data_IF_628382265319
#
_entry.id   IF_628382265319
#
_cell.length_a   1.000
_cell.length_b   1.000
_cell.length_c   1.000
_cell.angle_alpha   90.00
_cell.angle_beta   90.00
_cell.angle_gamma   90.00
#
_symmetry.space_group_name_H-M   'P 1'
#
loop_
_entity.id
_entity.type
_entity.pdbx_description
1 polymer ?
#
# COMPACT_ATOMS: atom_id res chain seq x y z
N UNK A 1 -86.85 -24.77 -8.69
CA UNK A 1 -86.45 -26.02 -6.97
C UNK A 1 -85.62 -27.19 -7.37
N UNK A 2 -86.04 -27.56 -8.77
CA UNK A 2 -85.72 -29.18 -9.22
C UNK A 2 -83.78 -29.03 -9.22
N UNK A 3 -82.74 -28.27 -9.08
CA UNK A 3 -81.68 -28.19 -9.76
C UNK A 3 -80.90 -28.43 -8.50
N UNK A 4 -81.44 -27.77 -7.29
CA UNK A 4 -80.53 -27.65 -6.27
C UNK A 4 -80.56 -29.15 -5.44
N UNK A 5 -82.04 -29.67 -5.72
CA UNK A 5 -81.70 -30.72 -5.24
C UNK A 5 -80.77 -31.85 -5.75
N UNK A 6 -80.41 -31.74 -7.26
CA UNK A 6 -79.94 -32.70 -7.81
C UNK A 6 -78.65 -32.19 -7.60
N UNK A 7 -77.82 -31.37 -6.88
CA UNK A 7 -77.17 -30.79 -6.67
C UNK A 7 -76.26 -31.42 -4.96
N UNK A 8 -77.71 -31.34 -4.23
CA UNK A 8 -77.49 -31.60 -2.95
C UNK A 8 -77.11 -33.07 -2.89
N UNK A 9 -77.59 -34.29 -3.85
CA UNK A 9 -77.26 -35.53 -4.05
C UNK A 9 -76.43 -36.47 -5.35
N UNK A 10 -75.41 -35.25 -5.57
CA UNK A 10 -74.49 -35.37 -6.05
C UNK A 10 -73.29 -36.36 -5.27
N UNK A 11 -72.67 -37.41 -5.32
CA UNK A 11 -72.06 -37.95 -4.49
C UNK A 11 -70.60 -38.25 -5.50
N UNK A 12 -70.63 -37.73 -6.74
CA UNK A 12 -69.26 -37.38 -7.88
C UNK A 12 -68.76 -36.12 -7.59
N UNK A 13 -68.91 -35.36 -6.36
CA UNK A 13 -67.95 -34.33 -6.01
C UNK A 13 -67.07 -34.76 -5.27
N UNK A 14 -66.59 -35.93 -4.94
CA UNK A 14 -65.88 -36.73 -3.89
C UNK A 14 -64.04 -36.04 -4.48
N UNK A 15 -64.44 -36.60 -5.67
CA UNK A 15 -63.11 -35.95 -6.53
C UNK A 15 -63.01 -34.62 -6.44
N UNK A 16 -63.80 -33.50 -6.39
CA UNK A 16 -63.24 -31.98 -5.97
C UNK A 16 -63.07 -31.79 -5.09
N UNK A 17 -63.54 -32.21 -3.82
CA UNK A 17 -63.28 -31.91 -2.64
C UNK A 17 -62.04 -32.55 -2.00
N UNK A 18 -61.61 -33.96 -2.93
CA UNK A 18 -60.06 -34.76 -2.72
C UNK A 18 -59.05 -33.38 -3.21
N UNK A 19 -59.62 -33.28 -4.24
CA UNK A 19 -58.34 -32.35 -5.30
C UNK A 19 -58.02 -30.81 -4.58
N UNK A 20 -59.60 -30.70 -3.72
CA UNK A 20 -59.48 -29.03 -2.71
C UNK A 20 -58.22 -28.93 -2.01
N UNK A 21 -58.73 -30.62 -1.22
CA UNK A 21 -57.61 -30.32 0.08
C UNK A 21 -56.42 -30.64 -0.02
N UNK A 22 -55.99 -31.17 -1.44
CA UNK A 22 -54.95 -31.72 -1.14
C UNK A 22 -54.15 -30.41 -2.39
N UNK A 23 -55.19 -29.74 -3.11
CA UNK A 23 -54.56 -28.42 -3.25
C UNK A 23 -53.65 -27.68 -2.76
N UNK A 24 -54.34 -27.37 -0.90
CA UNK A 24 -53.70 -26.58 -0.45
C UNK A 24 -52.17 -26.82 -0.03
N UNK A 25 -51.89 -27.84 0.69
CA UNK A 25 -50.53 -28.37 0.91
C UNK A 25 -49.63 -28.04 -0.43
N UNK A 26 -49.91 -29.19 -1.49
CA UNK A 26 -49.03 -28.63 -2.78
C UNK A 26 -48.90 -27.18 -3.44
N UNK A 27 -49.81 -26.39 -3.38
CA UNK A 27 -49.34 -24.66 -3.35
C UNK A 27 -48.69 -24.22 -2.02
N UNK A 28 -49.12 -24.87 -1.08
CA UNK A 28 -48.15 -24.27 0.05
C UNK A 28 -46.74 -24.68 -0.46
N UNK A 29 -46.52 -25.68 -0.85
CA UNK A 29 -44.70 -26.33 -0.89
C UNK A 29 -44.90 -25.27 -2.49
N UNK A 30 -45.36 -24.90 -3.11
CA UNK A 30 -44.80 -24.93 -4.43
C UNK A 30 -44.62 -22.85 -3.97
N UNK A 31 -45.50 -22.33 -3.35
CA UNK A 31 -44.71 -21.22 -2.39
C UNK A 31 -43.29 -20.95 -1.92
N UNK A 32 -43.16 -21.58 -0.57
CA UNK A 32 -42.24 -22.14 -0.37
C UNK A 32 -41.02 -22.37 -1.14
N UNK A 33 -41.21 -23.19 -2.22
CA UNK A 33 -39.91 -23.44 -3.13
C UNK A 33 -39.62 -22.17 -4.46
N UNK A 34 -40.97 -21.05 -4.74
CA UNK A 34 -40.52 -20.21 -5.12
C UNK A 34 -39.78 -18.72 -4.49
N UNK A 35 -39.99 -18.78 -2.71
CA UNK A 35 -39.56 -17.75 -1.84
C UNK A 35 -37.83 -18.43 -1.63
N UNK A 36 -38.06 -19.39 -1.59
CA UNK A 36 -36.69 -20.53 -1.49
C UNK A 36 -35.56 -20.23 -2.52
N UNK A 37 -36.05 -20.49 -3.64
CA UNK A 37 -35.29 -20.30 -4.79
C UNK A 37 -34.51 -18.88 -5.06
N UNK A 38 -35.99 -18.18 -4.95
CA UNK A 38 -35.68 -16.58 -5.01
C UNK A 38 -34.60 -15.52 -4.34
N UNK A 39 -35.20 -16.03 -3.40
CA UNK A 39 -34.03 -15.61 -2.03
C UNK A 39 -32.62 -16.44 -2.19
N UNK A 40 -32.59 -17.72 -2.25
CA UNK A 40 -30.99 -18.18 -2.95
C UNK A 40 -30.64 -17.36 -4.25
N UNK A 41 -31.08 -17.21 -5.03
CA UNK A 41 -31.01 -16.38 -6.56
C UNK A 41 -30.33 -14.73 -5.81
N UNK A 42 -30.97 -14.28 -5.21
CA UNK A 42 -30.82 -13.05 -4.68
C UNK A 42 -29.54 -12.78 -3.50
N UNK A 43 -29.40 -14.24 -2.66
CA UNK A 43 -28.20 -14.34 -2.01
C UNK A 43 -27.14 -14.38 -2.69
N UNK A 44 -27.25 -14.96 -4.00
CA UNK A 44 -25.92 -15.71 -4.84
C UNK A 44 -25.45 -13.81 -5.78
N UNK A 45 -26.21 -13.23 -6.04
CA UNK A 45 -26.04 -12.13 -6.81
C UNK A 45 -25.90 -11.18 -5.71
N UNK A 46 -25.83 -10.75 -4.23
CA UNK A 46 -25.55 -10.46 -3.35
C UNK A 46 -24.03 -11.07 -2.95
N UNK A 47 -23.19 -11.98 -3.05
CA UNK A 47 -22.07 -12.23 -2.63
C UNK A 47 -21.64 -11.98 -3.83
N UNK A 48 -22.23 -12.16 -4.88
CA UNK A 48 -20.73 -11.76 -6.34
C UNK A 48 -21.06 -10.11 -6.13
N UNK A 49 -22.02 -9.56 -5.74
CA UNK A 49 -21.68 -7.82 -5.85
C UNK A 49 -20.71 -7.60 -4.71
N UNK A 50 -20.80 -7.96 -3.19
CA UNK A 50 -19.55 -7.81 -2.82
C UNK A 50 -18.76 -8.86 -2.75
N UNK A 51 -18.33 -9.58 -3.58
CA UNK A 51 -16.98 -10.06 -4.08
C UNK A 51 -16.31 -9.25 -4.95
N UNK A 52 -16.65 -8.72 -6.06
CA UNK A 52 -16.64 -7.92 -6.81
C UNK A 52 -16.52 -6.42 -6.56
N UNK A 53 -17.27 -6.10 -5.48
CA UNK A 53 -16.52 -4.50 -4.85
C UNK A 53 -15.61 -4.68 -4.03
N UNK A 54 -15.21 -5.76 -3.24
CA UNK A 54 -13.86 -6.35 -2.60
C UNK A 54 -12.98 -6.13 -3.16
N UNK A 55 -12.85 -6.73 -4.56
CA UNK A 55 -11.60 -6.84 -5.25
C UNK A 55 -10.98 -5.24 -5.54
N UNK A 56 -12.55 -4.51 -6.07
CA UNK A 56 -12.44 -3.58 -6.29
C UNK A 56 -12.07 -2.59 -5.56
N UNK A 57 -12.48 -2.29 -4.28
CA UNK A 57 -12.06 -1.09 -3.52
C UNK A 57 -9.94 -1.93 -3.03
N UNK A 58 -10.47 -3.15 -3.03
CA UNK A 58 -8.61 -3.96 -2.94
C UNK A 58 -7.87 -2.68 -3.98
N UNK A 59 -7.98 -3.28 -4.97
CA UNK A 59 -7.27 -2.15 -6.11
C UNK A 59 -6.94 -0.81 -6.16
N UNK A 60 -7.84 -0.16 -5.41
CA UNK A 60 -7.56 1.26 -5.02
C UNK A 60 -7.47 1.60 -3.43
N UNK A 61 -7.10 0.57 -2.43
CA UNK A 61 -6.95 0.95 -1.08
C UNK A 61 -6.07 2.04 -1.11
N UNK A 62 -5.31 2.24 -0.09
CA UNK A 62 -4.36 3.13 0.80
C UNK A 62 -4.29 3.20 1.74
N UNK A 63 -3.22 2.98 2.90
CA UNK A 63 -3.50 2.60 3.78
C UNK A 63 -3.97 3.87 4.75
N UNK A 64 -3.40 5.50 3.82
CA UNK A 64 -4.84 6.52 4.66
C UNK A 64 -5.95 6.89 3.95
N UNK A 65 -6.15 5.84 3.64
CA UNK A 65 -7.89 6.13 3.29
C UNK A 65 -8.84 6.02 4.52
N UNK A 66 -9.81 7.16 5.18
CA UNK A 66 -10.72 7.09 6.09
C UNK A 66 -11.65 5.20 5.70
N UNK A 67 -12.11 5.26 6.69
CA UNK A 67 -13.27 4.36 7.21
C UNK A 67 -14.49 4.74 5.95
N UNK A 68 -14.68 6.28 6.03
CA UNK A 68 -15.84 6.52 5.44
C UNK A 68 -15.30 6.44 3.69
N UNK A 69 -14.50 6.34 3.11
CA UNK A 69 -13.54 6.55 2.04
C UNK A 69 -13.60 5.36 1.19
N UNK A 70 -13.58 4.08 2.15
CA UNK A 70 -13.13 2.40 2.22
C UNK A 70 -15.05 2.26 1.92
N UNK A 71 -15.74 3.10 2.73
CA UNK A 71 -17.05 2.79 2.63
C UNK A 71 -17.93 2.94 1.36
N UNK A 72 -17.44 4.66 0.79
CA UNK A 72 -18.05 5.33 0.15
C UNK A 72 -17.52 4.34 -1.42
N UNK A 73 -16.25 4.09 -1.93
CA UNK A 73 -15.68 3.30 -2.87
C UNK A 73 -16.53 1.91 -2.93
N UNK A 74 -16.38 1.27 -1.86
CA UNK A 74 -17.19 0.14 -1.58
C UNK A 74 -18.94 -0.16 -2.57
N UNK A 75 -19.55 1.05 -1.51
CA UNK A 75 -20.75 0.85 -1.82
C UNK A 75 -20.78 1.44 -3.78
N UNK A 76 -19.97 2.37 -4.10
CA UNK A 76 -20.09 2.65 -5.45
C UNK A 76 -19.96 1.35 -6.27
N UNK A 77 -19.60 0.23 -6.26
CA UNK A 77 -19.10 -0.70 -6.93
C UNK A 77 -20.56 -1.22 -6.59
N UNK A 78 -20.59 -1.87 -5.09
CA UNK A 78 -21.45 -3.21 -4.89
C UNK A 78 -22.92 -2.48 -5.56
N UNK A 79 -23.44 -1.04 -5.42
CA UNK A 79 -24.79 -0.66 -6.35
C UNK A 79 -24.59 -0.98 -7.45
N UNK A 80 -23.73 -0.79 -8.03
CA UNK A 80 -23.12 -0.74 -9.74
C UNK A 80 -23.14 -2.31 -10.33
N UNK A 81 -22.94 -3.71 -9.34
CA UNK A 81 -23.02 -4.45 -9.33
C UNK A 81 -24.41 -5.07 -9.18
N UNK A 82 -25.31 -5.00 -7.96
CA UNK A 82 -26.60 -4.88 -7.87
C UNK A 82 -27.29 -4.61 -8.39
N UNK A 83 -27.14 -3.83 -9.37
CA UNK A 83 -28.22 -3.13 -10.66
C UNK A 83 -28.70 -3.70 -11.63
N UNK A 84 -30.01 -4.16 -10.97
CA UNK A 84 -30.63 -4.80 -12.75
C UNK A 84 -32.26 -4.59 -12.26
N UNK A 85 -32.38 -4.57 -13.24
CA UNK A 85 -34.08 -4.06 -14.05
C UNK A 85 -35.29 -3.22 -12.41
N UNK A 86 -34.80 -3.58 -11.63
CA UNK A 86 -36.17 -2.65 -10.29
C UNK A 86 -34.98 -2.38 -9.22
N UNK A 87 -34.96 -0.80 -9.18
CA UNK A 87 -33.99 -0.41 -8.25
C UNK A 87 -34.48 -0.13 -6.89
N UNK A 88 -35.97 -0.35 -6.79
CA UNK A 88 -36.64 -0.79 -5.79
C UNK A 88 -36.79 -1.76 -4.42
N UNK A 89 -36.17 -3.34 -5.93
CA UNK A 89 -35.87 -4.31 -4.64
C UNK A 89 -34.41 -4.89 -3.96
N UNK A 90 -33.91 -4.05 -4.62
CA UNK A 90 -32.25 -3.53 -3.91
C UNK A 90 -31.74 -2.48 -2.56
N UNK A 91 -32.82 -1.49 -3.03
CA UNK A 91 -32.46 -0.46 -2.27
C UNK A 91 -32.12 -0.99 -0.66
N UNK A 92 -32.60 -1.94 -0.28
CA UNK A 92 -32.71 -2.67 1.48
C UNK A 92 -31.40 -2.82 1.16
N UNK A 93 -30.47 -3.49 0.43
CA UNK A 93 -29.40 -4.05 0.06
C UNK A 93 -28.21 -2.83 0.14
N UNK A 94 -28.55 -2.16 -0.30
CA UNK A 94 -27.13 -1.10 -0.57
C UNK A 94 -27.76 -0.28 0.75
N UNK A 95 -28.37 -0.13 1.80
CA UNK A 95 -29.01 0.70 2.73
C UNK A 95 -27.86 -0.21 4.12
N UNK A 96 -27.60 -1.33 3.83
CA UNK A 96 -27.45 -2.63 4.78
C UNK A 96 -25.83 -2.41 4.38
N UNK A 97 -25.02 -2.02 3.36
CA UNK A 97 -24.27 -2.32 2.90
C UNK A 97 -22.47 -1.51 3.94
N UNK A 98 -21.94 -2.16 4.45
CA UNK A 98 -21.47 -1.98 5.34
C UNK A 98 -19.46 -2.99 4.70
N UNK A 99 -18.67 -1.64 4.28
CA UNK A 99 -17.28 -1.90 4.37
C UNK A 99 -16.08 -1.22 5.62
N UNK A 100 -15.49 -1.95 5.55
CA UNK A 100 -14.07 -1.77 6.45
C UNK A 100 -12.39 -2.46 5.85
N UNK A 101 -11.94 -1.32 6.70
CA UNK A 101 -9.87 -2.16 5.99
C UNK A 101 -9.45 -1.95 7.27
N UNK A 102 -8.65 -3.49 7.37
CA UNK A 102 -7.89 -3.72 8.70
C UNK A 102 -6.79 -4.37 8.17
N UNK A 103 -5.52 -4.46 9.23
CA UNK A 103 -4.44 -4.61 8.53
C UNK A 103 -3.25 -3.92 9.05
N UNK A 104 -2.18 -4.22 8.14
CA UNK A 104 -1.15 -3.46 8.31
C UNK A 104 0.13 -3.63 6.94
N UNK A 105 0.93 -3.07 6.76
CA UNK A 105 1.96 -3.30 5.72
C UNK A 105 1.95 -4.33 5.41
N UNK A 106 2.34 -5.68 6.27
CA UNK A 106 2.41 -6.59 5.70
C UNK A 106 1.18 -7.71 5.27
N UNK A 107 0.33 -7.15 5.68
CA UNK A 107 -1.12 -7.44 4.89
C UNK A 107 -2.42 -6.66 5.51
N UNK A 108 -3.49 -6.05 4.51
CA UNK A 108 -4.34 -5.53 4.50
C UNK A 108 -5.47 -6.40 4.35
N UNK A 109 -6.74 -6.75 4.82
CA UNK A 109 -8.23 -7.22 4.23
C UNK A 109 -8.87 -6.11 4.42
N UNK A 110 -10.04 -6.07 3.39
CA UNK A 110 -11.25 -5.40 2.82
C UNK A 110 -12.43 -6.36 3.44
N UNK A 111 -12.78 -5.86 4.03
CA UNK A 111 -14.06 -6.87 4.78
C UNK A 111 -15.43 -6.22 4.55
N UNK A 112 -16.45 -6.65 3.66
CA UNK A 112 -17.77 -6.15 3.46
C UNK A 112 -19.10 -7.74 3.54
N UNK A 113 -19.82 -6.64 4.26
CA UNK A 113 -21.14 -7.54 4.20
C UNK A 113 -22.36 -6.47 3.89
N UNK A 114 -23.24 -7.51 3.55
CA UNK A 114 -24.81 -6.68 3.32
C UNK A 114 -26.03 -7.54 4.11
N UNK A 115 -27.13 -7.49 3.67
CA UNK A 115 -28.36 -8.23 3.75
C UNK A 115 -29.56 -7.75 2.58
N UNK A 116 -30.05 -8.83 1.95
CA UNK A 116 -31.32 -8.73 1.15
C UNK A 116 -32.65 -9.79 1.81
N UNK A 117 -33.50 -8.95 1.84
CA UNK A 117 -34.77 -9.37 2.49
C UNK A 117 -35.90 -9.45 1.22
N UNK A 118 -36.13 -10.79 0.88
CA UNK A 118 -37.49 -11.29 0.05
C UNK A 118 -38.80 -11.01 0.11
N UNK A 119 -40.11 -10.48 0.40
CA UNK A 119 -40.92 -10.50 0.55
C UNK A 119 -41.68 -12.02 0.34
N UNK A 120 -42.15 -12.37 1.05
CA UNK A 120 -42.62 -14.07 0.95
C UNK A 120 -44.23 -14.03 0.16
N UNK A 121 -43.66 -14.90 -0.95
CA UNK A 121 -45.17 -15.38 -1.89
C UNK A 121 -46.82 -15.22 -1.30
N UNK A 122 -45.95 -15.83 0.10
CA UNK A 122 -47.82 -15.78 1.34
C UNK A 122 -47.85 -14.79 1.93
N UNK A 123 -48.60 -14.02 1.31
CA UNK A 123 -49.47 -12.85 2.32
C UNK A 123 -49.28 -12.66 3.26
N UNK A 124 -48.98 -11.82 4.47
CA UNK A 124 -48.70 -11.69 5.73
C UNK A 124 -47.63 -12.99 6.71
N UNK A 125 -46.87 -14.01 5.38
CA UNK A 125 -45.83 -14.59 5.85
C UNK A 125 -44.24 -13.71 6.52
N UNK A 126 -43.67 -14.06 7.46
CA UNK A 126 -42.78 -13.63 7.54
C UNK A 126 -41.53 -12.74 6.31
N UNK A 127 -40.78 -12.54 6.10
CA UNK A 127 -39.91 -12.17 4.66
C UNK A 127 -38.66 -12.93 5.09
N UNK A 128 -38.18 -13.40 3.72
CA UNK A 128 -37.02 -14.58 4.10
C UNK A 128 -35.60 -13.69 3.68
N UNK A 129 -34.67 -13.87 4.55
CA UNK A 129 -33.47 -12.65 4.50
C UNK A 129 -32.19 -13.92 4.19
N UNK A 130 -31.33 -12.90 3.96
CA UNK A 130 -30.18 -13.80 3.93
C UNK A 130 -29.47 -12.48 3.64
N UNK A 131 -28.16 -12.71 4.85
CA UNK A 131 -26.58 -12.34 4.56
C UNK A 131 -25.90 -12.72 4.27
N UNK A 132 -24.68 -11.67 3.74
CA UNK A 132 -23.47 -12.29 2.58
C UNK A 132 -22.33 -11.32 3.32
N UNK A 133 -21.24 -11.98 3.13
CA UNK A 133 -19.90 -10.90 3.53
C UNK A 133 -18.88 -11.41 2.41
N UNK A 134 -18.06 -10.55 2.42
CA UNK A 134 -16.70 -11.05 1.38
C UNK A 134 -15.79 -10.50 2.12
N UNK A 135 -14.81 -11.09 1.99
CA UNK A 135 -13.30 -10.70 2.56
C UNK A 135 -11.99 -10.71 1.50
N UNK A 136 -11.40 -10.07 1.43
CA UNK A 136 -10.59 -9.73 0.30
C UNK A 136 -9.09 -9.54 1.08
N UNK A 137 -7.84 -10.28 0.65
CA UNK A 137 -6.41 -10.19 1.21
C UNK A 137 -5.63 -9.30 0.27
N UNK A 138 -5.20 -8.20 0.60
CA UNK A 138 -3.75 -7.88 -0.26
C UNK A 138 -2.64 -8.15 0.53
N UNK A 139 -1.83 -9.08 -0.11
CA UNK A 139 -0.41 -9.48 0.67
C UNK A 139 0.83 -8.82 -0.30
N UNK A 140 1.47 -8.20 0.17
CA UNK A 140 2.57 -7.78 -0.22
C UNK A 140 3.32 -8.55 -1.72
N UNK A 141 3.75 -7.55 -2.62
CA UNK A 141 4.53 -7.90 -3.77
C UNK A 141 5.88 -8.81 -3.13
N UNK A 142 7.08 -8.77 -4.05
CA UNK A 142 8.15 -9.02 -4.09
C UNK A 142 8.63 -7.80 -3.16
N UNK A 143 10.01 -8.15 -2.74
CA UNK A 143 10.53 -7.30 -1.76
C UNK A 143 11.32 -6.49 -2.87
N UNK A 144 11.00 -4.72 -2.21
CA UNK A 144 11.48 -3.53 -3.09
C UNK A 144 12.79 -2.93 -2.04
N UNK A 145 13.93 -2.28 -2.95
CA UNK A 145 14.68 -1.50 -2.41
C UNK A 145 14.85 -0.05 -2.83
N UNK A 146 13.85 0.31 -3.46
CA UNK A 146 13.44 1.50 -4.55
C UNK A 146 12.48 1.93 -4.63
N UNK A 147 12.00 2.81 -3.67
CA UNK A 147 10.16 2.75 -4.29
C UNK A 147 9.91 4.53 -4.15
N UNK A 148 9.42 4.66 -5.39
CA UNK A 148 8.85 6.26 -5.57
C UNK A 148 7.35 6.32 -5.23
N UNK A 149 7.11 7.19 -4.26
CA UNK A 149 5.74 7.05 -3.88
C UNK A 149 4.37 7.98 -4.83
N UNK A 150 5.09 8.82 -5.59
CA UNK A 150 4.16 10.07 -6.52
C UNK A 150 3.46 8.73 -7.34
N UNK A 151 2.17 9.11 -7.28
CA UNK A 151 1.47 8.51 -8.27
C UNK A 151 1.49 9.06 -9.74
N UNK A 152 1.88 10.37 -9.88
CA UNK A 152 1.82 10.66 -11.54
C UNK A 152 3.10 11.28 -12.20
N UNK A 153 3.67 11.44 -11.56
CA UNK A 153 5.15 12.06 -11.96
C UNK A 153 5.87 11.16 -13.30
N UNK A 154 6.18 11.70 -14.04
CA UNK A 154 7.17 11.60 -15.05
C UNK A 154 8.48 11.41 -14.44
N UNK A 155 9.18 9.87 -14.82
CA UNK A 155 10.28 9.41 -14.14
C UNK A 155 10.56 9.45 -12.60
N UNK A 156 9.57 8.50 -11.96
CA UNK A 156 9.64 8.93 -10.11
C UNK A 156 10.51 8.19 -9.65
N UNK A 157 10.60 6.92 -10.74
CA UNK A 157 12.71 6.88 -10.77
C UNK A 157 13.53 6.70 -11.84
N UNK A 158 13.66 7.80 -11.43
CA UNK A 158 15.45 8.13 -12.48
C UNK A 158 16.48 7.45 -12.38
N UNK A 159 16.95 6.46 -12.94
CA UNK A 159 18.25 5.86 -13.64
C UNK A 159 19.30 6.73 -14.37
N UNK A 160 20.01 8.06 -13.86
CA UNK A 160 21.13 8.84 -15.08
C UNK A 160 22.20 8.44 -14.87
N UNK A 161 22.75 9.29 -15.82
CA UNK A 161 24.22 8.80 -16.09
C UNK A 161 25.65 7.68 -16.83
N UNK A 162 26.76 7.76 -16.05
CA UNK A 162 26.89 6.14 -16.78
C UNK A 162 27.09 5.11 -15.26
N UNK A 163 26.08 5.24 -14.81
CA UNK A 163 26.25 4.26 -13.27
C UNK A 163 25.94 2.78 -13.77
N UNK A 164 26.71 2.22 -12.72
CA UNK A 164 26.23 0.56 -12.80
C UNK A 164 25.21 0.77 -11.27
N UNK A 165 24.10 0.05 -11.52
CA UNK A 165 22.98 0.04 -10.45
C UNK A 165 22.89 -1.65 -10.11
N UNK A 166 23.53 -2.18 -9.23
CA UNK A 166 23.01 -3.49 -8.96
C UNK A 166 22.47 -4.07 -7.92
N UNK A 167 21.38 -4.67 -8.07
CA UNK A 167 20.18 -5.33 -6.76
C UNK A 167 19.46 -6.37 -7.08
N UNK A 168 20.61 -7.06 -7.41
CA UNK A 168 20.32 -8.75 -8.03
C UNK A 168 19.67 -9.40 -7.60
N UNK A 169 18.82 -9.23 -6.21
CA UNK A 169 17.89 -9.99 -5.38
C UNK A 169 16.57 -8.45 -5.14
N UNK A 170 16.17 -7.86 -5.28
CA UNK A 170 15.24 -7.00 -5.06
C UNK A 170 14.83 -5.90 -5.95
N UNK A 171 13.61 -5.71 -6.10
CA UNK A 171 12.49 -4.81 -7.03
C UNK A 171 12.98 -3.41 -6.83
N UNK A 172 12.96 -2.14 -8.09
CA UNK A 172 12.83 -1.30 -8.56
C UNK A 172 11.61 -0.71 -8.36
N UNK A 173 10.67 -0.08 -7.65
CA UNK A 173 9.38 0.00 -7.72
C UNK A 173 8.87 1.56 -8.18
N UNK A 174 7.44 1.78 -8.38
CA UNK A 174 7.19 3.14 -8.73
C UNK A 174 6.02 3.12 -9.08
N UNK A 175 5.15 3.94 -8.07
CA UNK A 175 3.34 4.05 -7.66
C UNK A 175 2.90 5.09 -9.04
N UNK A 176 3.91 5.76 -9.89
CA UNK A 176 3.68 6.52 -10.95
C UNK A 176 2.70 5.87 -12.19
N UNK A 177 1.45 6.53 -12.61
CA UNK A 177 0.94 6.26 -13.59
C UNK A 177 1.71 6.49 -15.38
N UNK A 178 2.41 6.97 -15.01
CA UNK A 178 3.11 7.79 -16.45
C UNK A 178 3.60 6.90 -17.16
N UNK A 179 3.75 6.76 -18.31
CA UNK A 179 4.34 6.41 -19.69
C UNK A 179 5.78 5.98 -19.08
N UNK A 180 6.65 6.97 -18.30
CA UNK A 180 8.06 6.85 -18.20
C UNK A 180 8.59 6.92 -16.79
N UNK A 181 7.45 5.78 -15.81
CA UNK A 181 7.43 5.98 -14.53
C UNK A 181 9.05 5.74 -13.46
N UNK A 182 9.25 4.67 -14.34
CA UNK A 182 10.71 4.43 -14.41
C UNK A 182 11.61 4.49 -15.16
N UNK A 183 12.55 5.10 -15.29
CA UNK A 183 13.39 6.22 -16.56
C UNK A 183 15.17 5.62 -16.22
N UNK A 184 15.30 5.09 -17.36
CA UNK A 184 16.82 4.48 -17.54
C UNK A 184 17.22 6.13 -18.47
N UNK A 185 18.30 6.77 -18.29
CA UNK A 185 18.81 7.50 -18.98
C UNK A 185 20.85 7.22 -19.41
N UNK A 186 20.96 7.60 -20.50
CA UNK A 186 22.52 8.09 -21.02
C UNK A 186 23.16 6.69 -21.12
N UNK A 187 24.44 6.44 -20.02
CA UNK A 187 24.98 4.59 -20.29
C UNK A 187 24.43 3.98 -18.94
N UNK A 188 23.97 4.31 -18.17
CA UNK A 188 23.32 3.46 -16.72
C UNK A 188 23.02 1.68 -17.32
N UNK A 189 23.52 1.08 -16.84
CA UNK A 189 23.55 -0.47 -16.54
C UNK A 189 22.80 -0.93 -15.33
N UNK A 190 21.42 -0.97 -15.22
CA UNK A 190 20.95 -1.88 -14.23
C UNK A 190 20.57 -3.19 -14.45
N UNK A 191 21.31 -3.51 -12.83
CA UNK A 191 21.21 -5.34 -13.03
C UNK A 191 20.12 -5.39 -11.08
N UNK A 192 18.53 -6.08 -11.64
CA UNK A 192 17.61 -5.86 -10.89
C UNK A 192 16.82 -7.34 -10.28
N UNK A 193 16.21 -7.96 -9.55
CA UNK A 193 15.44 -9.09 -9.86
C UNK A 193 13.89 -8.68 -10.51
N UNK A 194 13.93 -7.24 -10.34
CA UNK A 194 12.64 -6.71 -11.55
C UNK A 194 12.56 -5.29 -11.16
N UNK A 195 11.73 -4.85 -12.59
CA UNK A 195 11.26 -3.34 -12.06
C UNK A 195 9.66 -3.67 -12.07
N UNK A 196 9.12 -2.86 -11.15
CA UNK A 196 7.73 -2.79 -11.17
C UNK A 196 7.01 -1.13 -11.14
N UNK A 197 6.20 -0.84 -12.10
CA UNK A 197 5.59 0.40 -12.04
C UNK A 197 3.89 -0.14 -11.93
N UNK A 198 2.82 0.87 -12.26
CA UNK A 198 2.03 1.45 -12.47
C UNK A 198 2.01 1.88 -13.88
N UNK A 199 2.59 2.13 -13.72
CA UNK A 199 2.62 2.97 -15.18
C UNK A 199 3.84 2.31 -15.69
N UNK A 200 4.45 2.93 -16.99
CA UNK A 200 5.02 2.78 -17.86
C UNK A 200 6.81 2.50 -17.61
N UNK A 201 8.16 2.16 -18.81
CA UNK A 201 9.26 2.07 -18.19
C UNK A 201 9.75 2.32 -19.51
N UNK A 202 10.95 3.29 -19.45
CA UNK A 202 11.48 3.83 -20.78
C UNK A 202 13.11 3.51 -20.19
N UNK A 203 13.69 2.73 -21.82
CA UNK A 203 15.65 2.71 -21.43
C UNK A 203 15.66 1.27 -20.29
N UNK A 204 14.84 0.37 -20.60
CA UNK A 204 15.06 -0.60 -19.45
C UNK A 204 15.23 -1.91 -20.00
N UNK A 205 16.08 -1.82 -21.60
CA UNK A 205 15.55 -3.25 -22.01
C UNK A 205 17.50 -4.03 -22.13
N UNK A 206 17.47 -5.18 -22.52
CA UNK A 206 19.24 -5.61 -22.71
C UNK A 206 19.86 -4.66 -24.07
N UNK A 207 20.99 -4.49 -23.63
CA UNK A 207 21.99 -4.60 -22.86
C UNK A 207 21.96 -3.86 -21.75
N UNK A 208 21.09 -3.24 -21.18
CA UNK A 208 21.17 -1.96 -20.53
C UNK A 208 20.64 -2.23 -19.71
N UNK A 209 19.72 -3.39 -19.14
CA UNK A 209 19.02 -3.96 -18.20
C UNK A 209 19.14 -5.24 -17.94
N UNK A 210 19.40 -5.76 -17.33
CA UNK A 210 19.52 -7.42 -16.69
C UNK A 210 18.38 -7.48 -15.43
N UNK A 211 17.27 -7.94 -15.80
CA UNK A 211 16.41 -7.97 -14.97
C UNK A 211 16.10 -10.45 -14.84
N UNK A 212 16.07 -10.19 -13.59
CA UNK A 212 15.69 -11.49 -13.38
C UNK A 212 14.54 -12.21 -13.98
N UNK A 213 13.61 -11.47 -13.55
CA UNK A 213 12.07 -11.22 -13.92
C UNK A 213 11.98 -10.92 -15.71
N UNK A 214 12.94 -11.14 -16.33
CA UNK A 214 13.13 -11.06 -17.72
C UNK A 214 12.81 -9.47 -18.56
N UNK A 215 11.51 -9.07 -18.11
CA UNK A 215 11.19 -7.38 -18.53
C UNK A 215 10.37 -7.32 -17.26
N UNK A 216 10.18 -5.59 -17.47
CA UNK A 216 9.64 -4.75 -16.48
C UNK A 216 8.42 -5.43 -16.65
N UNK A 217 7.90 -5.58 -15.43
CA UNK A 217 6.42 -5.68 -14.51
C UNK A 217 5.51 -4.46 -15.03
N UNK A 218 5.19 -3.44 -15.94
CA UNK A 218 4.10 -2.49 -16.12
C UNK A 218 2.65 -2.98 -16.05
N UNK A 219 2.03 -1.85 -15.79
CA UNK A 219 0.58 -1.91 -15.06
C UNK A 219 0.34 -2.69 -14.14
N UNK A 220 1.26 -2.63 -13.30
CA UNK A 220 0.87 -3.33 -11.52
C UNK A 220 0.36 -2.26 -10.65
N UNK A 221 -0.46 -3.05 -9.98
CA UNK A 221 -1.28 -2.14 -8.70
C UNK A 221 -0.06 -1.24 -7.99
N UNK A 222 -0.31 -0.34 -7.52
CA UNK A 222 0.34 0.59 -6.43
C UNK A 222 0.63 -0.50 -5.56
N UNK A 223 2.26 -0.04 -4.80
CA UNK A 223 3.27 -0.24 -3.82
C UNK A 223 2.87 0.10 -2.36
N UNK A 224 2.43 -0.63 -1.61
CA UNK A 224 2.36 0.10 0.27
C UNK A 224 3.05 0.81 0.79
N UNK A 225 3.00 2.03 0.95
CA UNK A 225 4.23 2.85 1.94
C UNK A 225 4.44 1.84 2.87
N UNK A 226 5.84 1.88 3.27
CA UNK A 226 6.38 0.72 4.38
C UNK A 226 6.28 1.40 5.66
N UNK A 227 6.31 2.28 5.45
CA UNK A 227 6.52 3.45 6.59
C UNK A 227 5.40 4.47 7.10
N UNK A 228 4.34 4.29 6.50
CA UNK A 228 3.39 5.31 6.82
C UNK A 228 2.74 4.87 8.03
N UNK A 229 2.89 4.09 8.83
CA UNK A 229 2.48 3.76 10.26
C UNK A 229 3.19 4.02 11.34
N UNK A 230 4.97 4.74 10.77
CA UNK A 230 5.90 5.14 11.90
C UNK A 230 5.43 6.63 12.58
N UNK A 231 4.95 6.70 13.85
CA UNK A 231 4.63 7.80 14.25
C UNK A 231 6.28 8.83 14.79
N UNK A 232 6.40 9.44 13.96
CA UNK A 232 7.82 10.64 15.12
C UNK A 232 7.42 10.50 16.63
N UNK A 233 8.67 10.60 17.38
CA UNK A 233 8.66 11.05 18.67
C UNK A 233 8.46 12.23 18.64
N UNK A 234 7.65 12.90 20.16
CA UNK A 234 7.55 14.26 20.53
C UNK A 234 8.53 15.04 20.50
N UNK A 235 8.98 15.80 20.48
CA UNK A 235 9.28 17.22 20.47
C UNK A 235 10.37 17.46 21.85
N UNK A 236 11.49 17.94 22.04
CA UNK A 236 11.97 17.78 23.33
C UNK A 236 12.24 19.22 23.42
N UNK A 237 13.00 19.61 24.40
CA UNK A 237 14.07 21.06 24.36
C UNK A 237 14.66 21.26 23.38
N UNK A 238 15.14 21.76 22.47
CA UNK A 238 16.01 22.28 21.39
C UNK A 238 17.51 22.52 22.16
N UNK A 239 18.42 21.31 21.81
CA UNK A 239 19.91 21.41 22.52
C UNK A 239 20.62 22.43 21.74
N UNK A 240 21.38 22.84 22.41
CA UNK A 240 22.67 23.63 22.09
C UNK A 240 23.89 22.48 21.14
N UNK A 241 24.39 23.61 19.86
CA UNK A 241 25.08 22.74 18.89
C UNK A 241 26.71 23.06 19.50
N UNK A 242 27.30 22.06 19.62
CA UNK A 242 28.67 22.74 20.22
C UNK A 242 29.55 23.77 18.98
N UNK A 243 30.44 24.62 19.56
CA UNK A 243 30.65 25.35 18.58
C UNK A 243 32.09 24.94 17.79
N UNK A 244 32.44 24.92 16.67
CA UNK A 244 33.54 24.26 15.99
C UNK A 244 33.38 23.52 14.49
N UNK A 245 34.22 22.94 14.09
CA UNK A 245 34.32 22.16 12.66
C UNK A 245 34.20 20.90 13.16
N UNK A 246 34.81 20.44 13.78
CA UNK A 246 34.58 18.57 14.33
C UNK A 246 33.35 19.28 15.87
N UNK A 247 32.58 17.96 15.69
CA UNK A 247 32.01 17.83 17.36
C UNK A 247 31.24 16.68 16.80
N UNK A 248 30.36 16.34 18.01
CA UNK A 248 29.84 15.18 18.48
C UNK A 248 28.35 15.67 19.24
N UNK A 249 27.25 15.37 18.86
CA UNK A 249 26.10 15.64 19.16
C UNK A 249 25.74 14.04 19.87
N UNK A 250 24.67 14.53 20.84
CA UNK A 250 24.18 13.35 21.34
C UNK A 250 22.37 13.73 20.96
N UNK A 251 21.58 12.55 21.27
CA UNK A 251 20.29 12.16 21.13
C UNK A 251 19.84 13.58 21.46
N UNK A 252 18.02 13.94 20.77
CA UNK A 252 17.41 14.73 21.24
C UNK A 252 16.92 15.68 20.28
N UNK A 253 16.38 16.79 20.48
CA UNK A 253 15.76 17.54 19.47
C UNK A 253 17.25 18.59 19.14
N UNK A 254 17.50 19.15 17.48
CA UNK A 254 18.19 20.10 17.63
C UNK A 254 17.04 21.17 16.53
N UNK A 255 17.12 22.47 16.17
CA UNK A 255 16.08 23.50 16.13
C UNK A 255 16.55 24.33 15.28
N UNK A 256 16.55 24.75 14.06
CA UNK A 256 16.72 26.35 13.01
C UNK A 256 18.12 26.42 13.30
N UNK A 257 19.18 25.30 12.86
CA UNK A 257 20.48 25.24 13.03
C UNK A 257 21.00 24.98 11.60
N UNK A 258 22.28 25.61 10.91
CA UNK A 258 22.86 24.85 10.00
C UNK A 258 23.96 24.03 10.70
N UNK A 259 24.21 22.25 10.43
CA UNK A 259 25.24 21.85 11.26
C UNK A 259 25.97 21.46 9.80
N UNK A 260 27.52 21.89 9.90
CA UNK A 260 28.17 22.24 9.17
C UNK A 260 29.66 21.41 9.90
N UNK A 261 30.95 21.28 8.91
CA UNK A 261 31.66 20.17 9.86
C UNK A 261 31.80 18.91 9.56
N UNK A 262 32.73 18.03 10.63
CA UNK A 262 32.57 17.03 10.70
C UNK A 262 31.53 16.60 12.42
N UNK A 263 30.51 15.88 11.80
CA UNK A 263 29.37 15.76 12.81
C UNK A 263 29.40 14.34 12.97
N UNK A 264 29.53 13.92 14.09
CA UNK A 264 29.61 13.09 14.70
C UNK A 264 28.27 12.71 15.92
N UNK A 265 27.37 11.78 15.76
CA UNK A 265 25.88 10.97 16.61
C UNK A 265 26.42 10.55 16.83
N UNK A 266 26.06 10.49 18.05
CA UNK A 266 26.36 9.32 19.45
C UNK A 266 25.00 8.41 18.71
N UNK A 267 24.84 7.08 19.46
CA UNK A 267 23.64 6.13 18.75
C UNK A 267 22.54 6.67 19.64
N UNK A 268 21.71 6.81 18.82
CA UNK A 268 19.92 7.31 19.82
C UNK A 268 19.08 7.94 18.53
N UNK A 269 18.23 8.38 18.77
CA UNK A 269 17.03 9.51 17.87
C UNK A 269 17.54 10.42 18.09
N UNK A 270 17.89 11.03 16.92
CA UNK A 270 17.84 12.61 16.75
C UNK A 270 16.39 13.21 15.96
N UNK A 271 15.63 14.34 16.45
CA UNK A 271 14.95 15.33 15.71
C UNK A 271 15.45 16.71 15.41
N UNK A 272 15.25 16.74 14.00
CA UNK A 272 15.74 17.85 13.46
C UNK A 272 14.75 18.57 13.24
N UNK A 273 14.77 19.65 13.22
CA UNK A 273 13.34 20.76 13.02
C UNK A 273 14.19 22.32 12.74
N UNK A 274 13.55 22.50 11.53
CA UNK A 274 13.93 23.08 10.53
C UNK A 274 15.62 23.57 10.27
N UNK A 275 16.02 22.05 10.42
CA UNK A 275 17.65 22.18 10.24
C UNK A 275 18.06 22.00 9.15
N UNK A 276 19.12 22.34 9.01
CA UNK A 276 20.21 21.94 8.01
C UNK A 276 20.91 21.24 8.08
N UNK A 277 21.40 19.63 7.83
CA UNK A 277 22.43 19.10 7.88
C UNK A 277 23.34 19.09 6.56
N UNK A 278 24.48 20.18 6.68
CA UNK A 278 25.41 20.47 5.38
C UNK A 278 26.82 20.42 5.73
N UNK A 279 27.39 19.19 6.14
CA UNK A 279 28.62 18.90 6.61
C UNK A 279 29.67 20.22 5.35
N UNK A 280 29.53 20.76 4.00
CA UNK A 280 30.59 21.62 3.68
C UNK A 280 32.17 21.49 3.97
N UNK A 281 32.67 21.49 2.67
CA UNK A 281 34.19 21.14 2.53
C UNK A 281 34.93 20.33 2.89
N UNK A 282 34.82 19.12 2.41
CA UNK A 282 34.94 17.93 2.52
C UNK A 282 34.90 17.39 4.27
N UNK A 283 33.49 18.22 4.95
CA UNK A 283 33.13 17.61 6.14
C UNK A 283 32.08 16.16 6.24
N UNK A 284 31.65 15.88 7.14
CA UNK A 284 31.21 14.34 7.36
C UNK A 284 30.06 14.65 8.60
N UNK A 285 29.17 13.22 7.83
CA UNK A 285 28.03 12.88 8.65
C UNK A 285 28.18 11.10 9.60
N UNK A 286 28.70 12.04 10.37
CA UNK A 286 28.85 9.87 10.82
C UNK A 286 28.19 9.50 11.93
N UNK A 287 26.92 8.20 12.02
CA UNK A 287 26.75 8.20 13.47
C UNK A 287 26.30 6.32 13.29
N UNK A 288 26.46 5.84 14.31
CA UNK A 288 26.18 4.33 14.35
C UNK A 288 24.79 4.15 15.40
N UNK A 289 23.56 2.93 14.73
CA UNK A 289 22.88 2.92 15.72
C UNK A 289 21.79 4.31 15.81
N UNK A 290 21.77 4.82 14.54
CA UNK A 290 21.15 6.19 14.95
C UNK A 290 20.03 6.30 14.03
N UNK A 291 18.38 7.05 14.20
CA UNK A 291 17.46 7.24 13.38
C UNK A 291 17.32 9.16 13.69
N UNK A 292 17.22 9.36 12.34
CA UNK A 292 17.22 10.81 12.00
C UNK A 292 15.68 11.43 11.74
N UNK A 293 15.04 12.34 12.44
CA UNK A 293 13.66 12.21 11.83
C UNK A 293 13.84 13.91 11.09
N UNK A 294 13.75 14.03 10.03
CA UNK A 294 13.58 15.30 9.27
C UNK A 294 12.00 15.97 9.60
N UNK A 295 12.15 16.87 10.69
CA UNK A 295 10.33 17.85 10.48
C UNK A 295 10.47 19.20 10.10
N UNK A 296 9.24 20.00 10.07
CA UNK A 296 9.52 21.37 9.83
C UNK A 296 10.39 22.20 8.96
N UNK A 297 10.52 21.39 7.38
CA UNK A 297 11.78 21.75 6.94
C UNK A 297 13.08 21.63 6.55
N UNK A 298 13.00 20.69 7.64
CA UNK A 298 14.63 20.00 8.06
C UNK A 298 14.96 19.41 6.65
N UNK A 299 16.57 19.30 6.55
CA UNK A 299 17.10 18.48 5.50
C UNK A 299 18.01 18.05 5.56
N UNK A 300 18.91 17.27 4.71
CA UNK A 300 20.30 16.77 4.83
C UNK A 300 20.48 16.90 3.19
N UNK A 301 22.32 17.68 2.88
CA UNK A 301 22.54 18.12 2.08
C UNK A 301 24.14 17.63 1.86
N UNK A 302 24.03 16.00 1.64
CA UNK A 302 25.61 16.16 1.24
C UNK A 302 25.65 15.68 -0.17
N UNK A 303 27.00 16.58 -0.74
CA UNK A 303 27.57 16.34 -2.15
C UNK A 303 28.80 16.34 -1.72
N UNK A 304 29.47 16.03 -3.44
CA UNK A 304 30.75 16.38 -4.09
C UNK A 304 31.68 15.48 -2.78
N UNK A 305 32.22 15.89 -2.12
CA UNK A 305 33.37 15.05 -1.56
C UNK A 305 33.17 14.85 -0.33
N UNK A 306 32.25 15.39 0.22
CA UNK A 306 31.70 15.15 1.69
C UNK A 306 31.11 13.24 1.91
N UNK A 307 31.62 13.08 2.98
CA UNK A 307 31.56 11.80 3.79
C UNK A 307 30.00 11.64 4.65
N UNK A 308 29.47 10.33 4.43
CA UNK A 308 28.20 9.81 4.99
C UNK A 308 28.29 9.06 5.54
N UNK A 309 28.65 8.01 6.89
CA UNK A 309 28.31 7.09 7.55
C UNK A 309 27.31 6.92 8.38
N UNK A 310 26.67 5.97 7.90
CA UNK A 310 24.99 5.65 8.61
C UNK A 310 24.66 4.78 8.74
N UNK A 311 24.13 3.89 10.27
CA UNK A 311 23.74 2.73 10.29
C UNK A 311 22.24 2.90 11.33
N UNK A 312 21.13 2.40 11.02
CA UNK A 312 20.27 2.46 12.04
C UNK A 312 20.30 1.58 13.26
N UNK A 313 19.46 1.81 14.03
CA UNK A 313 19.42 1.09 15.51
C UNK A 313 18.79 -0.36 15.22
N UNK A 314 19.49 -1.54 15.51
CA UNK A 314 18.95 -3.31 15.05
C UNK A 314 17.86 -3.65 16.51
N UNK A 315 17.51 -2.53 17.02
CA UNK A 315 16.23 -2.49 18.45
C UNK A 315 15.45 -1.41 18.30
N UNK A 316 14.31 -1.82 19.48
CA UNK A 316 13.41 -0.50 19.55
C UNK A 316 12.25 -0.30 18.15
N UNK A 317 11.66 1.04 18.37
CA UNK A 317 10.58 1.43 17.61
C UNK A 317 10.96 2.04 16.72
N UNK A 318 12.42 2.18 16.42
CA UNK A 318 12.64 2.83 15.05
C UNK A 318 13.49 1.95 14.33
N UNK A 319 14.17 0.61 14.40
CA UNK A 319 14.96 -0.31 14.24
C UNK A 319 14.70 -0.49 12.90
N UNK A 320 15.66 -0.12 11.94
CA UNK A 320 15.93 -0.29 10.59
C UNK A 320 15.77 1.11 10.00
N UNK A 321 15.66 1.80 11.01
CA UNK A 321 15.38 3.36 10.02
C UNK A 321 16.50 4.21 10.42
N UNK A 322 17.03 5.00 9.29
CA UNK A 322 18.10 5.45 9.71
C UNK A 322 17.81 7.33 9.19
N UNK A 323 16.88 7.30 8.42
CA UNK A 323 16.87 8.85 7.71
C UNK A 323 14.94 8.78 7.86
N UNK A 324 14.40 9.34 8.19
CA UNK A 324 12.58 9.66 8.22
C UNK A 324 12.46 10.73 7.94
N UNK A 325 12.59 11.38 7.26
CA UNK A 325 11.59 12.72 6.44
C UNK A 325 10.03 12.75 6.67
N UNK A 326 9.42 13.42 7.70
CA UNK A 326 8.12 13.46 8.08
C UNK A 326 7.27 14.03 6.65
N UNK A 327 5.95 13.07 6.87
CA UNK A 327 4.86 13.69 5.94
C UNK A 327 4.59 15.43 5.87
N UNK A 328 4.40 16.20 4.66
CA UNK A 328 4.30 17.49 4.22
C UNK A 328 5.29 17.85 4.43
N UNK A 329 6.55 17.46 4.75
CA UNK A 329 8.17 18.63 4.77
C UNK A 329 8.40 17.47 3.24
N UNK A 330 8.71 18.57 2.53
CA UNK A 330 8.93 18.77 1.20
C UNK A 330 10.64 18.93 0.25
N UNK A 331 11.44 19.17 1.83
CA UNK A 331 12.92 19.38 1.45
C UNK A 331 13.54 18.41 0.94
N UNK A 332 13.99 18.58 -0.42
CA UNK A 332 14.81 17.85 -1.33
C UNK A 332 16.01 16.74 -0.29
N UNK A 333 16.12 15.97 -0.38
CA UNK A 333 16.94 14.68 0.48
C UNK A 333 18.11 14.43 -0.52
N UNK A 334 19.41 15.13 -0.69
CA UNK A 334 20.55 14.68 -1.04
C UNK A 334 21.63 13.85 -0.29
N UNK A 335 21.89 12.64 -1.02
CA UNK A 335 22.86 12.00 -0.32
C UNK A 335 23.90 11.38 -0.82
N UNK A 336 24.71 12.25 -1.85
CA UNK A 336 25.65 12.45 -3.09
C UNK A 336 27.17 12.06 -2.30
N UNK A 337 27.36 11.51 -0.94
CA UNK A 337 28.55 11.21 -0.49
C UNK A 337 29.87 10.77 -1.41
N UNK A 338 30.66 11.16 -0.98
CA UNK A 338 32.20 10.86 -1.57
C UNK A 338 32.26 9.45 -1.50
N UNK A 339 33.62 8.77 -2.27
CA UNK A 339 34.26 7.70 -1.59
C UNK A 339 34.31 7.31 -0.38
N UNK A 340 34.14 6.19 0.04
CA UNK A 340 34.03 5.46 1.74
C UNK A 340 32.42 5.64 2.15
N UNK A 341 31.77 6.61 1.71
CA UNK A 341 30.42 6.85 2.40
C UNK A 341 29.36 5.83 2.37
N UNK A 342 28.99 5.28 3.19
CA UNK A 342 28.17 4.25 3.84
C UNK A 342 26.80 4.42 4.05
N UNK A 343 25.39 3.82 3.69
CA UNK A 343 24.66 4.22 4.58
C UNK A 343 23.57 3.16 4.14
N UNK A 344 22.61 2.40 5.53
CA UNK A 344 22.27 1.57 5.25
C UNK A 344 20.81 1.58 5.99
N UNK A 345 19.51 1.09 6.16
CA UNK A 345 18.87 0.91 6.72
C UNK A 345 17.66 1.20 5.52
N UNK A 346 16.15 1.81 6.57
CA UNK A 346 15.27 2.83 5.55
C UNK A 346 15.74 4.30 5.58
N UNK A 347 15.83 4.93 4.41
CA UNK A 347 15.82 6.20 4.04
C UNK A 347 14.45 6.80 3.37
N UNK A 348 13.80 7.34 4.46
CA UNK A 348 12.62 7.40 4.04
C UNK A 348 12.03 9.02 3.58
N UNK A 349 11.43 9.44 2.65
CA UNK A 349 11.06 10.81 2.25
C UNK A 349 9.86 10.92 1.28
N UNK A 350 8.94 10.90 1.91
CA UNK A 350 7.43 10.43 1.16
C UNK A 350 6.57 11.49 0.09
N UNK A 351 7.13 12.55 0.27
CA UNK A 351 6.68 13.82 0.34
C UNK A 351 7.79 14.58 -0.52
N UNK A 352 9.08 14.26 -0.20
CA UNK A 352 10.14 15.24 -0.96
C UNK A 352 10.94 14.35 -2.15
N UNK A 353 11.82 14.76 -2.95
CA UNK A 353 12.55 14.53 -4.11
C UNK A 353 13.72 13.85 -3.00
N UNK A 354 14.33 12.07 -3.50
CA UNK A 354 15.14 11.99 -3.02
C UNK A 354 16.72 11.95 -4.31
N UNK A 355 17.45 12.45 -3.89
CA UNK A 355 18.88 12.19 -5.13
C UNK A 355 20.13 11.53 -4.06
N UNK A 356 20.22 10.43 -4.65
CA UNK A 356 21.21 9.44 -3.91
C UNK A 356 22.30 9.24 -4.94
N UNK A 357 23.61 9.27 -4.81
CA UNK A 357 24.70 9.04 -5.33
C UNK A 357 25.35 7.85 -5.02
N UNK A 358 25.28 6.55 -5.73
CA UNK A 358 25.66 5.32 -5.34
C UNK A 358 27.49 6.00 -5.38
N UNK A 359 28.35 4.82 -4.26
CA UNK A 359 29.99 5.16 -4.91
C UNK A 359 30.69 3.83 -5.35
N UNK A 360 31.69 3.56 -5.68
CA UNK A 360 32.60 2.16 -5.88
C UNK A 360 32.86 1.02 -5.13
N UNK A 361 32.31 1.77 -3.52
CA UNK A 361 32.79 0.91 -2.26
C UNK A 361 31.68 0.50 -1.61
N UNK A 362 31.10 0.36 -1.56
CA UNK A 362 29.69 -0.25 -1.25
C UNK A 362 29.72 -2.05 -0.95
N UNK A 363 30.95 -2.77 -0.38
CA UNK A 363 30.92 -3.34 -0.31
C UNK A 363 30.76 -3.90 1.67
N UNK A 364 29.84 -4.40 1.77
CA UNK A 364 29.45 -4.87 3.72
C UNK A 364 28.41 -4.56 4.36
N UNK A 365 28.14 -3.01 5.00
CA UNK A 365 27.27 -2.62 5.28
C UNK A 365 26.05 -1.85 4.53
N UNK A 366 26.46 -1.33 3.76
CA UNK A 366 25.70 0.07 2.43
C UNK A 366 25.19 -0.81 1.49
N UNK A 367 25.33 -2.14 1.93
CA UNK A 367 24.18 -3.20 1.11
C UNK A 367 22.92 -3.19 1.47
N UNK A 368 22.38 -2.46 2.87
CA UNK A 368 21.25 -3.01 3.37
C UNK A 368 20.39 -1.43 3.29
N UNK A 369 20.42 -1.12 1.95
CA UNK A 369 19.51 0.32 1.97
C UNK A 369 18.23 0.16 1.09
N UNK A 370 17.36 0.85 1.87
CA UNK A 370 16.03 0.91 1.41
C UNK A 370 15.35 2.54 1.26
N UNK A 371 15.55 2.47 -0.06
CA UNK A 371 15.25 3.71 -0.18
C UNK A 371 13.70 4.07 -0.39
N UNK A 372 12.91 5.10 0.11
CA UNK A 372 11.47 5.70 -0.14
C UNK A 372 11.52 7.28 -0.21
N UNK A 373 10.78 7.99 -1.51
CA UNK A 373 10.75 8.76 -2.02
C UNK A 373 9.43 8.92 -2.51
N UNK A 374 9.49 10.44 -2.57
CA UNK A 374 8.38 11.36 -3.46
C UNK A 374 8.99 10.49 -5.16
N UNK A 375 9.93 11.12 -5.10
CA UNK A 375 10.78 10.89 -6.42
C UNK A 375 12.51 10.61 -6.30
N UNK A 376 12.61 9.25 -6.59
CA UNK A 376 13.77 8.46 -6.45
C UNK A 376 15.12 8.84 -7.25
N UNK A 377 16.03 10.10 -7.21
CA UNK A 377 16.89 9.93 -8.41
C UNK A 377 18.29 9.11 -8.09
N UNK A 378 18.77 8.01 -8.49
CA UNK A 378 19.79 7.44 -8.90
C UNK A 378 21.12 7.86 -9.93
N UNK A 379 22.14 8.39 -9.19
CA UNK A 379 23.00 8.86 -10.47
C UNK A 379 24.07 7.80 -9.02
N UNK A 380 25.27 7.45 -10.11
CA UNK A 380 26.49 6.56 -9.07
C UNK A 380 26.30 5.46 -9.11
N UNK A 381 27.97 4.86 -9.08
CA UNK A 381 27.59 3.26 -9.33
C UNK A 381 26.81 2.91 -7.40
N UNK A 382 25.47 1.72 -7.55
CA UNK A 382 25.35 1.32 -6.34
C UNK A 382 25.47 -0.49 -6.24
N UNK A 383 25.70 -0.30 -5.26
CA UNK A 383 25.26 -2.09 -4.86
C UNK A 383 24.08 -2.49 -3.81
N UNK A 384 23.54 -3.04 -3.61
CA UNK A 384 21.99 -2.89 -3.57
C UNK A 384 21.85 -4.92 -2.98
N UNK A 385 22.17 -5.20 -1.30
CA UNK A 385 21.84 -6.58 -1.33
C UNK A 385 20.28 -6.71 -0.75
N UNK A 386 19.38 -7.82 -0.66
CA UNK A 386 18.11 -8.47 -0.40
C UNK A 386 18.09 -8.82 1.35
N UNK A 387 19.61 -9.61 1.57
CA UNK A 387 19.23 -10.24 2.95
C UNK A 387 19.78 -9.33 3.83
N UNK A 388 19.11 -8.34 4.61
CA UNK A 388 19.12 -7.10 5.35
C UNK A 388 18.05 -7.21 6.77
N UNK A 389 17.48 -8.26 6.73
CA UNK A 389 16.56 -8.80 8.25
C UNK A 389 17.46 -8.10 9.31
N UNK A 390 18.49 -8.39 9.76
CA UNK A 390 19.20 -7.39 11.31
C UNK A 390 19.22 -6.26 10.78
N UNK A 391 19.61 -5.70 9.68
CA UNK A 391 20.16 -4.53 9.35
C UNK A 391 18.66 -3.63 9.44
N UNK A 392 17.76 -4.49 9.41
CA UNK A 392 16.29 -3.44 8.91
C UNK A 392 15.49 -3.94 9.93
N UNK A 393 15.72 -4.06 11.15
CA UNK A 393 15.05 -4.94 12.77
C UNK A 393 13.37 -5.51 12.05
N UNK A 394 13.78 -5.99 11.13
CA UNK A 394 12.77 -7.38 10.21
C UNK A 394 11.76 -6.56 9.70
N UNK A 395 11.95 -4.84 9.07
CA UNK A 395 10.83 -4.08 8.60
C UNK A 395 11.45 -4.68 7.00
N UNK A 396 10.16 -4.43 6.06
CA UNK A 396 10.89 -5.25 4.98
C UNK A 396 9.64 -3.87 3.90
N UNK A 397 10.07 -3.76 2.87
CA UNK A 397 9.73 -3.32 1.52
C UNK A 397 8.72 -4.05 0.73
N UNK A 398 7.74 -3.84 -0.13
CA UNK A 398 7.40 -4.67 -0.81
C UNK A 398 7.10 -3.66 -2.54
N UNK A 399 7.27 -4.58 -3.44
CA UNK A 399 6.76 -3.62 -4.98
C UNK A 399 5.24 -4.62 -4.91
N UNK A 400 4.41 -3.57 -5.41
CA UNK A 400 3.14 -4.52 -6.02
C UNK A 400 2.96 -5.13 -4.67
N UNK A 401 1.16 -5.31 -5.48
CA UNK A 401 0.64 -6.22 -4.55
C UNK A 401 -0.37 -7.53 -5.03
N UNK A 402 -0.33 -8.58 -4.16
CA UNK A 402 -1.26 -9.56 -4.52
C UNK A 402 -2.69 -9.55 -4.13
N UNK A 403 -3.98 -9.61 -4.73
CA UNK A 403 -4.81 -9.28 -4.20
C UNK A 403 -5.68 -10.37 -4.32
N UNK A 404 -6.03 -11.44 -3.22
CA UNK A 404 -6.63 -12.49 -3.04
C UNK A 404 -8.20 -12.38 -2.52
N UNK A 405 -9.50 -13.18 -3.03
CA UNK A 405 -10.73 -13.27 -2.40
C UNK A 405 -10.18 -14.43 -1.12
N UNK A 406 -10.69 -13.76 -0.11
CA UNK A 406 -10.49 -14.87 1.29
C UNK A 406 -12.00 -15.36 1.61
N UNK A 407 -12.73 -16.61 1.23
CA UNK A 407 -14.04 -17.00 1.53
C UNK A 407 -14.21 -17.25 3.16
#
# INVERSE_FOLDING_TARGET
>A
MFALKRFRASERGNFAMGTAIAMLPIMLGVAGTIDLVGTSDDAAQLQNSLDAAGLAVATKYSAGMTAGDVQSLGLTFFAANMSAADQQEYSGSVSAFSAAASGSPSAYYISLSSSISRPSFLSGAASWQANRSAKVKMNPGAQACVLALDPHVSSAVSLQGSTNVTMSSCVIAANSDASDAVSRGGSALVSAACVSTVGGTSGLSPPSANLTCGTPLEHQYASFDPLADVVPPDYTLCLPVPKGKTYTLAPGTYCDKTLSGNITLEPGVYIMRGTAIKPGGNGSLTGQGVTIFLMEGAQIYINANEQVNLSPPTSGPYAGITIFENHENTSALTLNGGANSVISGFVYAPDAPVSYAGNSDMSGQGDCLRLVGKTVQMTGNSSIKTDCSAVLGSREMYASRLITLVK
#
